data_IF_542920787564
#
_entry.id   IF_542920787564
#
_cell.length_a   1.000
_cell.length_b   1.000
_cell.length_c   1.000
_cell.angle_alpha   90.00
_cell.angle_beta   90.00
_cell.angle_gamma   90.00
#
_symmetry.space_group_name_H-M   'P 1'
#
loop_
_entity.id
_entity.type
_entity.pdbx_description
1 polymer ?
#
# COMPACT_ATOMS: atom_id res chain seq x y z
N UNK A 1 13.30 32.52 -54.87
CA UNK A 1 13.55 31.82 -53.32
C UNK A 1 13.62 30.46 -53.47
N UNK A 2 14.96 29.91 -53.45
CA UNK A 2 15.41 29.01 -53.72
C UNK A 2 14.88 27.60 -52.88
N UNK A 3 14.91 26.95 -53.91
CA UNK A 3 13.55 25.61 -53.09
C UNK A 3 14.50 25.04 -52.17
N UNK A 4 15.58 25.11 -51.93
CA UNK A 4 16.51 24.74 -50.69
C UNK A 4 16.38 25.60 -49.38
N UNK A 5 15.89 26.65 -49.58
CA UNK A 5 15.84 28.15 -48.73
C UNK A 5 14.27 27.65 -48.00
N UNK A 6 13.26 26.95 -49.37
CA UNK A 6 12.08 26.76 -48.19
C UNK A 6 11.65 25.43 -47.55
N UNK A 7 13.16 24.29 -48.08
CA UNK A 7 13.00 23.13 -47.44
C UNK A 7 13.57 23.25 -45.97
N UNK A 8 14.76 24.22 -45.79
CA UNK A 8 15.11 24.84 -44.94
C UNK A 8 14.19 25.35 -43.98
N UNK A 9 12.98 26.34 -44.17
CA UNK A 9 12.86 26.60 -42.71
C UNK A 9 11.23 25.80 -42.47
N UNK A 10 11.13 24.90 -43.60
CA UNK A 10 10.31 24.23 -43.71
C UNK A 10 10.46 22.79 -42.22
N UNK A 11 12.21 22.51 -42.51
CA UNK A 11 12.50 21.53 -41.41
C UNK A 11 12.69 22.66 -39.99
N UNK A 12 13.08 23.75 -40.01
CA UNK A 12 12.91 24.37 -38.54
C UNK A 12 11.71 25.03 -38.33
N UNK A 13 10.27 24.81 -38.90
CA UNK A 13 9.54 24.96 -38.24
C UNK A 13 8.75 23.61 -37.91
N UNK A 14 9.06 22.68 -38.41
CA UNK A 14 9.07 20.90 -37.62
C UNK A 14 10.24 20.54 -36.87
N UNK A 15 10.87 21.42 -36.37
CA UNK A 15 11.33 21.37 -35.54
C UNK A 15 11.03 21.86 -34.21
N UNK A 16 10.43 23.19 -34.16
CA UNK A 16 9.69 23.89 -33.20
C UNK A 16 8.39 23.61 -32.68
N UNK A 17 8.15 22.47 -33.30
CA UNK A 17 6.96 21.87 -32.88
C UNK A 17 7.03 21.10 -31.80
N UNK A 18 8.02 20.17 -31.68
CA UNK A 18 8.12 19.00 -30.59
C UNK A 18 8.43 19.13 -29.19
N UNK A 19 8.42 20.32 -28.96
CA UNK A 19 9.33 21.02 -27.57
C UNK A 19 8.11 21.65 -26.63
N UNK A 20 6.57 20.97 -26.58
CA UNK A 20 5.95 21.30 -26.16
C UNK A 20 5.22 20.61 -25.31
N UNK A 21 5.85 20.17 -23.95
CA UNK A 21 5.24 19.27 -22.74
C UNK A 21 4.23 19.84 -22.60
N UNK A 22 3.22 19.09 -22.18
CA UNK A 22 1.91 19.67 -21.67
C UNK A 22 1.79 18.36 -20.29
N UNK A 23 1.67 19.05 -19.07
CA UNK A 23 1.44 18.63 -17.83
C UNK A 23 -0.33 18.09 -17.46
N UNK A 24 -0.69 16.99 -17.42
CA UNK A 24 -2.16 16.05 -17.66
C UNK A 24 -2.47 16.70 -15.91
N UNK A 25 -3.86 16.29 -16.01
CA UNK A 25 -4.67 16.27 -14.83
C UNK A 25 -4.37 15.28 -13.25
N UNK A 26 -3.97 15.26 -12.72
CA UNK A 26 -3.05 14.36 -11.47
C UNK A 26 -1.70 14.04 -11.96
N UNK A 27 -0.99 15.21 -12.89
CA UNK A 27 0.86 14.79 -12.74
C UNK A 27 1.34 15.88 -12.61
N UNK A 28 2.41 16.14 -12.07
CA UNK A 28 3.18 17.35 -11.95
C UNK A 28 4.72 16.95 -12.56
N UNK A 29 4.55 18.27 -13.14
CA UNK A 29 6.41 18.48 -13.72
C UNK A 29 7.14 19.08 -13.01
N UNK A 30 8.28 18.43 -13.39
CA UNK A 30 9.56 19.05 -13.14
C UNK A 30 10.37 19.50 -13.56
N UNK A 31 11.17 20.85 -14.44
CA UNK A 31 11.73 20.71 -14.93
C UNK A 31 13.26 20.14 -15.20
N UNK A 32 14.40 19.69 -15.93
CA UNK A 32 15.09 19.39 -15.72
C UNK A 32 16.21 20.38 -17.06
N UNK A 33 16.93 21.28 -16.48
CA UNK A 33 17.79 21.73 -17.41
C UNK A 33 18.75 20.80 -18.15
N UNK A 34 19.54 21.03 -19.30
CA UNK A 34 20.52 20.67 -20.09
C UNK A 34 21.75 20.73 -19.35
N UNK A 35 22.31 21.07 -18.19
CA UNK A 35 23.31 20.56 -17.42
C UNK A 35 22.77 19.78 -16.45
N UNK A 36 21.23 19.25 -16.23
CA UNK A 36 20.99 18.25 -15.55
C UNK A 36 20.41 19.06 -14.35
N UNK A 37 20.85 20.17 -14.03
CA UNK A 37 20.08 20.49 -13.16
C UNK A 37 18.18 20.49 -12.63
N UNK A 38 18.21 20.14 -11.47
CA UNK A 38 16.46 20.01 -11.54
C UNK A 38 16.07 21.49 -10.83
N UNK A 39 15.11 21.75 -11.33
CA UNK A 39 14.24 23.16 -10.72
C UNK A 39 13.52 23.32 -9.80
N UNK A 40 13.64 24.26 -8.44
CA UNK A 40 12.69 23.43 -7.36
C UNK A 40 10.97 24.15 -7.09
N UNK A 41 10.32 24.45 -8.89
CA UNK A 41 9.81 25.03 -9.09
C UNK A 41 8.84 23.48 -9.96
N UNK A 42 8.01 23.19 -9.41
CA UNK A 42 7.09 22.62 -9.89
C UNK A 42 5.75 23.08 -10.84
N UNK A 43 5.98 22.27 -12.06
CA UNK A 43 4.52 22.66 -13.35
C UNK A 43 3.47 22.14 -12.79
N UNK A 44 2.56 22.25 -12.58
CA UNK A 44 1.37 22.58 -12.25
C UNK A 44 0.25 21.94 -13.90
N UNK A 45 -1.12 21.29 -13.08
CA UNK A 45 -1.66 20.81 -14.65
C UNK A 45 -2.11 21.84 -15.48
N UNK A 46 -1.94 21.72 -16.62
CA UNK A 46 -2.36 23.05 -17.83
C UNK A 46 -1.74 23.59 -18.05
N UNK A 47 -0.33 23.40 -17.50
CA UNK A 47 1.23 23.99 -17.50
C UNK A 47 1.22 23.44 -18.91
N UNK A 48 1.81 24.65 -19.89
CA UNK A 48 2.27 24.43 -21.27
C UNK A 48 3.74 24.60 -20.91
N UNK A 49 4.76 23.73 -21.21
CA UNK A 49 6.34 24.09 -21.30
C UNK A 49 6.79 24.45 -22.86
N UNK A 50 7.04 25.26 -22.91
CA UNK A 50 8.29 25.53 -23.60
C UNK A 50 9.96 25.12 -23.41
N UNK A 51 10.02 24.24 -23.22
CA UNK A 51 11.80 24.12 -23.49
C UNK A 51 12.62 23.96 -24.25
N UNK A 52 13.46 25.53 -24.63
CA UNK A 52 14.32 25.16 -25.81
C UNK A 52 15.33 24.14 -25.53
N UNK A 53 15.57 24.06 -24.18
CA UNK A 53 16.90 23.08 -23.82
C UNK A 53 16.58 22.60 -22.23
N UNK A 54 16.48 21.17 -22.17
CA UNK A 54 15.80 20.79 -21.64
C UNK A 54 14.90 19.59 -21.64
N UNK A 55 14.72 19.18 -20.04
CA UNK A 55 13.39 18.23 -20.28
C UNK A 55 12.62 18.18 -19.30
N UNK A 56 10.98 18.10 -19.24
CA UNK A 56 10.54 17.76 -17.97
C UNK A 56 9.87 16.69 -17.83
N UNK A 57 10.23 16.47 -16.67
CA UNK A 57 10.10 14.57 -16.39
C UNK A 57 8.30 14.88 -15.23
N UNK A 58 7.32 14.21 -15.69
CA UNK A 58 6.22 14.18 -15.28
C UNK A 58 6.33 13.09 -13.83
N UNK A 59 5.65 13.92 -13.07
CA UNK A 59 5.56 12.80 -11.74
C UNK A 59 3.91 12.65 -11.28
N UNK A 60 3.48 11.40 -11.19
CA UNK A 60 1.65 10.96 -10.83
C UNK A 60 2.24 11.66 -9.24
N UNK A 61 0.57 12.52 -9.08
CA UNK A 61 0.44 12.84 -7.57
C UNK A 61 -1.28 12.24 -7.40
N UNK A 62 -1.93 11.32 -8.04
CA UNK A 62 -2.65 10.81 -7.65
C UNK A 62 -2.47 9.69 -6.95
N UNK A 63 -3.73 9.25 -6.17
CA UNK A 63 -3.47 7.94 -5.23
C UNK A 63 -2.52 6.53 -6.03
N UNK A 64 -1.53 6.31 -5.51
CA UNK A 64 -0.66 5.14 -6.09
C UNK A 64 -0.81 3.86 -4.82
N UNK A 65 -1.03 2.92 -5.84
CA UNK A 65 -0.88 1.63 -4.73
C UNK A 65 0.11 1.00 -4.60
N UNK A 66 0.26 0.54 -3.59
CA UNK A 66 1.71 -0.23 -3.19
C UNK A 66 0.79 -1.46 -2.17
N UNK A 67 1.67 -2.35 -3.34
CA UNK A 67 1.29 -3.69 -2.72
C UNK A 67 2.64 -4.27 -2.16
N UNK A 68 2.60 -4.80 -0.62
CA UNK A 68 3.12 -5.38 0.46
C UNK A 68 2.66 -6.81 0.71
N UNK A 69 3.48 -7.80 -0.19
CA UNK A 69 3.01 -9.08 0.21
C UNK A 69 3.96 -9.96 0.56
N UNK A 70 3.91 -11.16 0.86
CA UNK A 70 4.55 -12.62 1.23
C UNK A 70 5.27 -12.34 2.69
N UNK A 71 4.43 -11.35 3.52
CA UNK A 71 4.63 -11.22 4.47
C UNK A 71 4.51 -12.26 5.41
N UNK A 72 5.68 -12.78 6.65
CA UNK A 72 5.23 -13.50 7.36
C UNK A 72 6.03 -13.70 9.01
N UNK A 73 4.39 -12.05 9.71
CA UNK A 73 4.55 -11.84 10.78
C UNK A 73 4.54 -12.86 11.74
N UNK A 74 5.29 -12.63 12.92
CA UNK A 74 5.16 -13.55 14.50
C UNK A 74 4.06 -12.75 15.06
N UNK A 75 2.27 -13.37 15.24
CA UNK A 75 1.34 -12.32 16.27
C UNK A 75 1.92 -12.91 17.70
N UNK A 76 0.88 -12.34 18.67
CA UNK A 76 1.07 -12.00 20.26
C UNK A 76 1.55 -13.09 20.57
N UNK A 77 0.66 -14.58 20.60
CA UNK A 77 0.45 -15.81 20.86
C UNK A 77 1.96 -16.89 20.07
N UNK A 78 3.41 -15.98 19.69
CA UNK A 78 4.72 -16.55 19.09
C UNK A 78 4.04 -17.31 17.89
N UNK A 79 2.64 -17.92 17.32
CA UNK A 79 2.84 -18.06 15.99
C UNK A 79 2.75 -17.68 14.75
N UNK A 80 3.02 -17.98 13.57
CA UNK A 80 3.53 -17.45 12.95
C UNK A 80 2.28 -17.23 11.93
N UNK A 81 1.96 -16.05 10.81
CA UNK A 81 1.26 -16.00 10.34
C UNK A 81 1.81 -16.28 8.58
N UNK A 82 1.31 -17.53 7.87
CA UNK A 82 2.02 -17.86 6.93
C UNK A 82 2.12 -17.03 5.44
N UNK A 83 1.21 -16.25 5.68
CA UNK A 83 0.71 -14.94 4.35
C UNK A 83 0.42 -13.94 5.06
N UNK A 84 0.54 -12.70 4.73
CA UNK A 84 -0.29 -11.84 5.19
C UNK A 84 0.04 -10.41 4.19
N UNK A 85 -0.53 -10.49 3.26
CA UNK A 85 -0.70 -9.58 2.30
C UNK A 85 -1.71 -8.43 2.46
N UNK A 86 -1.28 -7.90 1.98
CA UNK A 86 -1.82 -5.73 2.19
C UNK A 86 -1.49 -4.86 1.11
N UNK A 87 -2.01 -3.90 0.70
CA UNK A 87 -1.91 -3.05 -0.11
C UNK A 87 -2.01 -1.75 0.41
N UNK A 88 -1.38 -0.35 0.22
CA UNK A 88 -1.13 0.60 0.98
C UNK A 88 -1.57 1.83 -0.11
N UNK A 89 -2.50 2.74 0.22
CA UNK A 89 -2.91 3.96 -0.60
C UNK A 89 -2.15 5.34 -0.32
N UNK A 90 -1.31 5.58 -1.11
CA UNK A 90 -1.02 6.84 -1.01
C UNK A 90 -0.55 8.27 -1.95
N UNK A 91 -0.92 9.50 -1.75
CA UNK A 91 -0.54 10.06 -2.84
C UNK A 91 0.72 11.12 -2.26
N UNK A 92 0.91 11.97 -3.26
CA UNK A 92 2.59 13.28 -2.83
C UNK A 92 1.46 14.58 -3.26
N UNK A 93 2.08 15.51 -2.20
CA UNK A 93 1.58 16.49 -2.03
C UNK A 93 2.09 17.40 -3.17
N UNK A 94 1.10 17.95 -4.46
CA UNK A 94 1.83 18.39 -5.64
C UNK A 94 2.91 19.30 -5.51
N UNK A 95 2.88 20.06 -4.47
CA UNK A 95 3.78 21.31 -4.21
C UNK A 95 5.57 20.52 -3.74
N UNK A 96 5.51 19.39 -3.58
CA UNK A 96 6.75 18.66 -2.69
C UNK A 96 7.44 17.60 -3.79
N UNK A 97 6.77 17.40 -4.89
CA UNK A 97 7.58 16.70 -5.80
C UNK A 97 8.69 17.06 -6.43
N UNK A 98 9.35 18.14 -6.29
CA UNK A 98 10.67 18.23 -6.86
C UNK A 98 11.59 18.34 -5.18
N UNK A 99 11.22 18.88 -4.32
CA UNK A 99 12.00 18.20 -3.34
C UNK A 99 12.46 16.94 -3.08
N UNK A 100 11.00 15.92 -2.80
CA UNK A 100 11.06 14.75 -2.52
C UNK A 100 12.30 14.26 -3.64
N UNK A 101 11.99 14.48 -4.81
CA UNK A 101 12.80 14.02 -6.28
C UNK A 101 14.28 14.38 -5.83
N UNK A 102 14.59 15.63 -5.42
CA UNK A 102 16.32 15.82 -5.20
C UNK A 102 16.67 15.23 -4.01
N UNK A 103 16.21 15.86 -2.99
CA UNK A 103 16.68 14.76 -1.68
C UNK A 103 16.47 13.93 -0.78
N UNK A 104 15.73 12.90 -2.08
CA UNK A 104 15.12 11.37 -1.33
C UNK A 104 16.22 10.73 -2.05
N UNK A 105 16.71 9.63 -1.89
CA UNK A 105 17.30 8.90 -2.59
C UNK A 105 16.38 7.98 -3.49
N UNK A 106 17.25 7.87 -4.17
CA UNK A 106 17.07 7.28 -5.92
C UNK A 106 15.96 5.87 -5.93
N UNK A 107 16.59 5.01 -4.77
CA UNK A 107 16.27 3.96 -4.48
C UNK A 107 14.78 3.92 -3.81
N UNK A 108 14.31 4.73 -2.85
CA UNK A 108 12.96 5.01 -2.81
C UNK A 108 12.20 5.20 -3.90
N UNK A 109 11.97 5.51 -4.86
CA UNK A 109 11.72 5.62 -6.18
C UNK A 109 10.85 4.47 -6.87
N UNK A 110 10.26 4.14 -7.37
CA UNK A 110 9.96 3.20 -8.80
C UNK A 110 9.67 3.50 -10.54
N UNK A 111 10.28 2.97 -10.93
CA UNK A 111 9.51 3.32 -12.38
C UNK A 111 8.72 1.94 -13.08
N UNK A 112 7.48 2.67 -13.37
CA UNK A 112 6.71 1.87 -14.24
C UNK A 112 7.04 1.26 -15.42
N UNK A 113 6.65 0.34 -15.77
CA UNK A 113 6.74 -0.25 -17.80
C UNK A 113 6.75 0.67 -18.54
N UNK A 114 5.77 1.75 -18.08
CA UNK A 114 5.49 2.87 -19.31
C UNK A 114 6.90 3.87 -18.90
N UNK A 115 7.74 3.99 -17.95
CA UNK A 115 9.08 4.88 -17.64
C UNK A 115 8.40 5.58 -16.75
N UNK A 116 7.12 6.12 -16.42
CA UNK A 116 6.98 7.02 -15.01
C UNK A 116 7.33 6.84 -13.91
N UNK A 117 7.93 7.46 -13.21
CA UNK A 117 8.00 7.75 -11.93
C UNK A 117 8.05 7.53 -10.74
N UNK A 118 7.13 6.35 -9.73
CA UNK A 118 6.53 6.81 -8.40
C UNK A 118 7.48 7.04 -7.81
N UNK A 119 7.34 8.45 -7.85
CA UNK A 119 7.92 8.91 -5.95
C UNK A 119 7.25 7.86 -4.79
N UNK A 120 8.84 8.05 -4.15
CA UNK A 120 8.45 7.10 -2.97
C UNK A 120 7.92 5.67 -2.49
N UNK A 121 7.94 4.61 -3.56
CA UNK A 121 7.01 3.84 -4.11
C UNK A 121 7.48 3.16 -2.37
N UNK A 122 8.77 2.59 -2.96
CA UNK A 122 9.88 1.52 -2.27
C UNK A 122 10.02 1.92 -0.72
N UNK A 123 9.57 3.25 -0.46
CA UNK A 123 10.15 3.42 1.06
C UNK A 123 8.71 3.38 1.56
N UNK A 124 7.76 4.02 0.80
CA UNK A 124 5.90 3.35 1.72
C UNK A 124 6.30 1.86 1.60
N UNK A 125 6.71 1.29 0.60
CA UNK A 125 6.77 -0.50 0.58
C UNK A 125 7.55 -1.20 1.83
N UNK A 126 8.43 -0.19 2.31
CA UNK A 126 9.51 -0.47 3.35
C UNK A 126 8.65 -0.64 4.80
N UNK A 127 8.19 1.03 5.07
CA UNK A 127 7.26 1.34 6.08
C UNK A 127 6.11 0.34 6.38
N UNK A 128 5.27 0.09 5.42
CA UNK A 128 4.58 -0.28 5.02
C UNK A 128 4.68 -1.96 5.83
N UNK A 129 5.80 -2.84 5.46
CA UNK A 129 6.38 -3.85 6.10
C UNK A 129 6.36 -3.85 7.05
N UNK A 130 7.16 -2.77 7.79
CA UNK A 130 7.71 -2.68 9.08
C UNK A 130 6.00 -2.18 10.09
N UNK A 131 5.78 -1.41 9.74
CA UNK A 131 4.16 -1.27 10.14
C UNK A 131 3.27 -2.76 10.45
N UNK A 132 3.17 -3.75 9.49
CA UNK A 132 3.04 -4.77 9.42
C UNK A 132 3.19 -5.83 10.49
N UNK A 133 4.29 -5.90 10.35
CA UNK A 133 5.56 -6.89 11.68
C UNK A 133 4.98 -6.60 13.02
N UNK A 134 5.24 -4.96 13.03
CA UNK A 134 4.97 -4.25 14.39
C UNK A 134 3.36 -4.48 15.28
N UNK A 135 2.30 -4.85 14.33
CA UNK A 135 1.24 -4.32 14.39
C UNK A 135 0.74 -5.72 14.89
N UNK A 136 1.08 -6.63 13.95
CA UNK A 136 1.05 -8.61 13.82
C UNK A 136 0.60 -8.69 15.39
N UNK A 137 2.46 -8.51 16.42
CA UNK A 137 2.30 -8.90 17.54
C UNK A 137 1.63 -8.14 18.36
N UNK A 138 0.48 -7.36 17.98
CA UNK A 138 -0.71 -7.08 19.22
C UNK A 138 -1.81 -8.08 18.93
N UNK A 139 -2.00 -8.88 18.04
CA UNK A 139 -2.90 -9.93 18.09
C UNK A 139 -2.43 -10.93 17.67
N UNK A 140 -3.81 -12.31 18.50
CA UNK A 140 -3.50 -13.19 17.63
C UNK A 140 -3.52 -13.72 17.11
N UNK A 141 -2.99 -14.90 16.40
CA UNK A 141 -2.86 -15.16 14.28
C UNK A 141 -4.47 -15.62 14.13
N UNK A 142 -5.12 -16.53 15.29
CA UNK A 142 -6.32 -16.93 14.63
C UNK A 142 -7.65 -16.01 14.74
N UNK A 143 -7.33 -14.17 15.70
CA UNK A 143 -8.11 -13.48 15.82
C UNK A 143 -7.77 -12.13 14.89
N UNK A 144 -6.92 -12.23 14.10
CA UNK A 144 -6.58 -11.13 12.79
C UNK A 144 -7.22 -11.02 12.21
N UNK A 145 -8.18 -12.39 11.25
CA UNK A 145 -8.85 -11.91 10.45
C UNK A 145 -10.12 -10.99 11.05
N UNK A 146 -10.58 -11.77 12.29
CA UNK A 146 -11.65 -10.80 12.96
C UNK A 146 -11.71 -9.37 13.06
N UNK A 147 -10.75 -9.19 13.30
CA UNK A 147 -9.98 -7.73 13.57
C UNK A 147 -9.51 -7.34 12.29
N UNK A 148 -9.70 -7.31 11.64
CA UNK A 148 -8.85 -6.72 9.86
C UNK A 148 -9.09 -5.67 10.01
N UNK A 149 -10.11 -4.71 9.90
CA UNK A 149 -10.17 -3.50 9.90
C UNK A 149 -9.31 -2.65 11.25
N UNK A 150 -9.67 -3.14 12.42
CA UNK A 150 -8.80 -2.44 13.15
C UNK A 150 -7.34 -2.49 13.05
N UNK A 151 -6.70 -3.68 12.50
CA UNK A 151 -5.03 -3.99 11.89
C UNK A 151 -4.61 -3.12 10.88
N UNK A 152 -5.98 -2.67 10.01
CA UNK A 152 -5.69 -1.81 8.92
C UNK A 152 -5.39 -0.31 9.42
N UNK A 153 -6.21 -0.05 10.17
CA UNK A 153 -5.93 1.66 10.96
C UNK A 153 -5.06 1.53 11.85
N UNK A 154 -4.13 0.61 12.53
CA UNK A 154 -3.28 0.65 13.07
C UNK A 154 -2.07 0.72 11.90
N UNK A 155 -2.19 -0.66 11.59
CA UNK A 155 -1.06 -0.09 10.38
C UNK A 155 -0.99 1.35 9.53
N UNK A 156 -1.73 1.76 9.03
CA UNK A 156 -1.81 3.60 8.58
C UNK A 156 -1.33 4.38 9.66
N UNK A 157 -1.79 4.29 10.96
CA UNK A 157 -1.64 5.00 12.15
C UNK A 157 0.49 4.98 11.88
N UNK A 158 0.83 3.75 12.16
CA UNK A 158 2.19 3.47 12.50
C UNK A 158 2.93 3.83 10.91
N UNK A 159 2.41 3.66 9.95
CA UNK A 159 3.32 4.40 8.79
C UNK A 159 3.08 5.85 9.22
N UNK A 160 1.85 6.19 9.22
CA UNK A 160 1.75 8.22 9.32
C UNK A 160 2.92 8.38 10.45
N UNK A 161 2.95 7.79 11.32
CA UNK A 161 3.97 7.71 12.45
C UNK A 161 5.13 7.85 12.16
N UNK A 162 5.32 7.45 11.38
CA UNK A 162 6.91 6.86 10.85
C UNK A 162 7.36 8.29 9.60
N UNK A 163 5.88 8.86 9.10
CA UNK A 163 6.25 9.74 7.80
C UNK A 163 6.67 11.03 8.93
N UNK A 164 5.73 11.21 10.10
CA UNK A 164 5.88 12.42 10.69
C UNK A 164 7.16 12.73 11.46
N UNK A 165 7.68 11.39 12.11
CA UNK A 165 9.08 11.31 12.55
C UNK A 165 9.95 11.83 11.62
N UNK A 166 9.84 11.39 9.97
CA UNK A 166 10.62 11.46 9.35
C UNK A 166 10.90 13.28 8.60
N UNK A 167 9.18 13.86 9.36
CA UNK A 167 9.20 15.05 8.75
C UNK A 167 8.42 15.18 7.31
N UNK A 168 8.14 13.71 6.83
CA UNK A 168 7.49 13.66 5.67
C UNK A 168 6.19 13.87 5.87
N UNK A 169 5.36 13.81 6.70
CA UNK A 169 3.53 13.88 6.92
C UNK A 169 2.96 14.58 5.85
N UNK A 170 3.48 16.43 5.69
CA UNK A 170 3.15 17.13 4.83
C UNK A 170 3.71 17.46 3.07
N UNK A 171 4.16 15.76 3.53
CA UNK A 171 4.68 15.81 1.83
C UNK A 171 4.25 14.58 0.96
N UNK A 172 3.75 13.49 1.68
CA UNK A 172 3.12 12.12 1.46
C UNK A 172 1.85 12.39 2.76
N UNK A 173 0.41 11.96 2.01
CA UNK A 173 -0.63 11.49 2.53
C UNK A 173 -0.96 9.90 1.95
N UNK A 174 -0.74 9.02 3.63
CA UNK A 174 -1.55 7.88 3.30
C UNK A 174 -3.04 7.51 3.58
N UNK A 175 -3.57 7.51 2.26
CA UNK A 175 -4.97 7.58 2.34
C UNK A 175 -6.02 6.53 3.33
N UNK A 176 -5.32 5.35 2.36
CA UNK A 176 -5.59 3.80 3.05
C UNK A 176 -4.62 2.87 2.86
N UNK A 177 -4.97 2.01 3.93
CA UNK A 177 -4.06 0.37 4.16
C UNK A 177 -5.52 -0.35 3.99
N UNK A 178 -5.48 -1.57 3.24
CA UNK A 178 -5.97 -2.39 2.86
C UNK A 178 -5.44 -4.06 3.65
N UNK A 179 -5.74 -4.58 4.32
CA UNK A 179 -5.67 -6.31 4.46
C UNK A 179 -6.24 -7.25 3.33
N UNK A 180 -5.38 -7.72 2.65
CA UNK A 180 -5.88 -9.02 1.67
C UNK A 180 -6.16 -9.93 2.46
N UNK A 181 -5.26 -10.29 2.52
CA UNK A 181 -4.62 -11.35 2.92
C UNK A 181 -4.22 -11.74 4.80
N UNK A 182 -5.00 -12.81 5.32
CA UNK A 182 -4.46 -12.96 6.21
C UNK A 182 -4.44 -14.34 6.62
N UNK A 183 -3.44 -15.41 6.62
CA UNK A 183 -3.59 -17.20 6.38
C UNK A 183 -2.79 -16.90 7.48
N UNK A 184 -3.00 -17.78 8.90
CA UNK A 184 -2.44 -18.43 9.94
C UNK A 184 -1.84 -19.87 9.31
N UNK A 185 -1.01 -19.88 9.92
CA UNK A 185 0.47 -21.41 9.86
C UNK A 185 -0.54 -22.54 9.99
N UNK A 186 -0.75 -23.35 9.35
CA UNK A 186 -0.96 -24.89 8.24
C UNK A 186 -1.82 -25.20 10.45
N UNK A 187 -0.57 -26.05 10.65
CA UNK A 187 -0.30 -26.59 12.28
C UNK A 187 -1.24 -25.61 12.84
N UNK A 188 -1.04 -24.20 13.43
CA UNK A 188 -2.31 -23.66 14.67
C UNK A 188 -3.85 -23.83 13.97
N UNK A 189 -3.75 -23.80 12.71
CA UNK A 189 -5.55 -23.83 12.42
C UNK A 189 -5.70 -25.58 12.87
N UNK A 190 -4.77 -26.29 12.34
CA UNK A 190 -5.26 -27.56 12.38
C UNK A 190 -5.55 -27.67 13.87
N UNK A 191 -4.62 -27.31 14.93
CA UNK A 191 -4.84 -27.52 16.50
C UNK A 191 -6.41 -26.78 16.96
N UNK A 192 -6.39 -25.79 16.28
CA UNK A 192 -7.55 -25.14 17.33
C UNK A 192 -9.00 -26.00 16.43
N UNK A 193 -8.42 -26.00 15.08
CA UNK A 193 -10.01 -27.38 14.46
C UNK A 193 -9.54 -28.67 15.65
N UNK A 194 -8.32 -29.24 15.96
CA UNK A 194 -8.87 -30.57 17.07
C UNK A 194 -9.54 -29.77 18.43
N UNK A 195 -8.99 -28.78 19.09
CA UNK A 195 -9.59 -28.10 20.18
C UNK A 195 -11.32 -28.22 19.93
N UNK A 196 -11.66 -27.74 18.92
CA UNK A 196 -12.95 -27.36 18.62
C UNK A 196 -13.71 -28.76 18.16
N UNK A 197 -13.07 -29.28 17.59
CA UNK A 197 -13.94 -30.74 17.76
C UNK A 197 -13.77 -31.61 19.22
N UNK A 198 -12.95 -31.61 20.02
CA UNK A 198 -13.03 -32.21 21.11
C UNK A 198 -13.80 -31.44 22.13
N UNK A 199 -14.40 -30.05 21.74
CA UNK A 199 -15.24 -28.92 23.11
C UNK A 199 -16.88 -29.39 22.13
N UNK A 200 -16.85 -29.94 21.34
CA UNK A 200 -18.45 -30.13 20.79
C UNK A 200 -18.50 -31.75 20.81
N UNK A 201 -17.44 -32.60 21.05
CA UNK A 201 -17.72 -33.87 21.10
C UNK A 201 -17.63 -33.74 23.06
N UNK A 202 -17.60 -33.14 23.66
CA UNK A 202 -17.64 -33.01 25.20
C UNK A 202 -19.25 -32.42 25.40
N UNK A 203 -19.56 -31.44 24.35
CA UNK A 203 -20.87 -30.84 24.35
C UNK A 203 -21.84 -31.44 24.36
N UNK A 204 -21.68 -32.64 23.45
CA UNK A 204 -22.79 -33.67 22.93
C UNK A 204 -22.26 -34.71 24.02
N UNK A 205 -21.80 -35.43 24.56
CA UNK A 205 -21.69 -36.45 25.51
C UNK A 205 -22.71 -35.73 26.88
N UNK A 206 -22.03 -34.45 27.26
CA UNK A 206 -22.69 -33.58 27.90
C UNK A 206 -24.74 -33.99 28.62
N UNK A 207 -24.89 -33.32 27.01
CA UNK A 207 -25.99 -33.01 26.57
C UNK A 207 -26.63 -34.79 27.05
N UNK A 208 -26.24 -35.68 25.84
CA UNK A 208 -26.70 -37.03 25.97
C UNK A 208 -27.13 -37.40 27.50
N UNK A 209 -25.93 -37.33 28.17
CA UNK A 209 -25.88 -37.52 29.56
C UNK A 209 -27.27 -37.10 30.18
N UNK A 210 -27.57 -35.93 29.79
CA UNK A 210 -28.64 -34.70 30.77
C UNK A 210 -29.95 -35.22 30.23
N UNK A 211 -30.02 -35.53 28.84
CA UNK A 211 -30.85 -36.03 28.08
C UNK A 211 -31.37 -37.91 28.71
N UNK A 212 -30.57 -37.96 29.14
CA UNK A 212 -31.07 -39.65 29.46
C UNK A 212 -30.90 -39.67 31.14
N UNK A 213 -30.39 -38.50 31.71
CA UNK A 213 -31.06 -38.38 33.13
C UNK A 213 -32.43 -38.17 33.48
N UNK A 214 -32.87 -36.57 32.39
CA UNK A 214 -34.32 -36.63 32.54
C UNK A 214 -35.44 -37.52 31.48
N UNK A 215 -35.01 -38.97 30.74
CA UNK A 215 -35.81 -39.58 30.46
C UNK A 215 -36.04 -40.32 31.70
N UNK A 216 -35.13 -40.64 32.35
CA UNK A 216 -35.01 -41.47 33.74
C UNK A 216 -35.68 -41.51 34.84
N UNK A 217 -35.65 -39.99 34.67
CA UNK A 217 -36.71 -39.14 35.96
C UNK A 217 -38.23 -38.94 35.41
N UNK A 218 -38.42 -38.71 34.05
CA UNK A 218 -39.58 -38.79 33.32
C UNK A 218 -40.29 -40.52 33.59
N UNK A 219 -39.46 -41.70 33.28
CA UNK A 219 -39.55 -42.75 33.38
C UNK A 219 -40.42 -43.24 35.22
N UNK A 220 -39.26 -43.07 36.26
CA UNK A 220 -39.63 -43.19 37.40
C UNK A 220 -41.09 -42.31 38.23
N UNK A 221 -41.51 -41.02 37.21
CA UNK A 221 -42.62 -40.41 37.61
C UNK A 221 -43.98 -41.01 36.91
N UNK A 222 -43.63 -42.05 36.08
CA UNK A 222 -45.01 -42.50 35.32
C UNK A 222 -44.84 -43.70 35.77
N UNK A 223 -44.18 -44.13 36.54
CA UNK A 223 -44.26 -45.45 37.28
C UNK A 223 -44.66 -45.49 38.92
N UNK A 224 -45.01 -44.00 39.19
CA UNK A 224 -45.38 -44.03 40.66
C UNK A 224 -46.61 -43.56 41.01
#
# INVERSE_FOLDING_TARGET
>A
MNRYAKVAVLVGLMATASACTRIETGEVGVRRSFDKTIETSELMPGTINQTMWGDVLTFPTKDVQVDVSDLTPLASDNSTVDDFDMAVIYSINPGSVAELFIEKNRGFHAETEQGDTLLMYNYIRQLGRNAAYKVARRYESLKMADNRAEIEQAVRQEIVASLAAEKLDGQIDVSQVLVRQIKPADNIVASANALVQAQNEQKRKQVEVQTAKLEAERIAALNA
#
